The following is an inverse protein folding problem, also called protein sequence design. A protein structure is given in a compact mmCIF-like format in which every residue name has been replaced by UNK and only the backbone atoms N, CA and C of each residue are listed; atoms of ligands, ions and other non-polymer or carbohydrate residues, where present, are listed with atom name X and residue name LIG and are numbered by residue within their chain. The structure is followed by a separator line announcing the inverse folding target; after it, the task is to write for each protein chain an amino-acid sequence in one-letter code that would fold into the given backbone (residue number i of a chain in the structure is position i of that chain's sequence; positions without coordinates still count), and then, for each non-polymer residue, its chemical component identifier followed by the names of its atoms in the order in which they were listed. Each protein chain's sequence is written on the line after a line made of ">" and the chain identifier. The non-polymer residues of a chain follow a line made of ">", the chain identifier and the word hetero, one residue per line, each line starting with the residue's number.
data_IF_898617247164
#
_entry.id   IF_898617247164
#
_cell.length_a   1.000
_cell.length_b   1.000
_cell.length_c   1.000
_cell.angle_alpha   90.00
_cell.angle_beta   90.00
_cell.angle_gamma   90.00
#
_symmetry.space_group_name_H-M   'P 1'
#
loop_
_entity.id
_entity.type
_entity.pdbx_description
1 polymer ?
#
# COMPACT_ATOMS: atom_id res chain seq x y z
N UNK A 1 6.58 13.11 58.68
CA UNK A 1 5.24 13.19 58.07
C UNK A 1 4.77 13.92 56.76
N UNK A 2 5.62 13.91 56.14
CA UNK A 2 5.75 14.40 54.31
C UNK A 2 4.64 14.15 53.70
N UNK A 3 3.31 14.80 53.09
CA UNK A 3 2.40 13.98 52.45
C UNK A 3 3.01 14.55 50.89
N UNK A 4 3.12 13.59 50.28
CA UNK A 4 3.43 13.57 49.08
C UNK A 4 2.16 14.34 47.87
N UNK A 5 2.30 15.54 46.92
CA UNK A 5 1.64 16.13 46.82
C UNK A 5 1.19 15.41 45.50
N UNK A 6 -0.48 15.33 44.64
CA UNK A 6 -0.74 14.65 43.98
C UNK A 6 -0.09 14.77 42.45
N UNK A 7 0.24 13.97 42.28
CA UNK A 7 0.83 14.13 40.89
C UNK A 7 0.39 15.30 39.93
N UNK A 8 1.07 15.81 39.30
CA UNK A 8 1.00 16.84 38.20
C UNK A 8 0.78 16.25 36.94
N UNK A 9 -0.63 15.71 36.46
CA UNK A 9 -0.97 15.13 35.62
C UNK A 9 -0.66 16.60 33.99
N UNK A 10 0.79 15.62 33.61
CA UNK A 10 1.21 16.65 32.55
C UNK A 10 0.02 16.99 31.55
N UNK A 11 0.43 18.52 30.86
CA UNK A 11 -0.68 18.74 29.73
C UNK A 11 -1.01 17.62 28.96
N UNK A 12 -1.74 17.45 28.33
CA UNK A 12 -2.59 16.39 27.28
C UNK A 12 -1.20 17.29 25.85
N UNK A 13 -0.37 15.83 25.49
CA UNK A 13 -0.08 16.22 24.07
C UNK A 13 -0.76 16.88 22.74
N UNK A 14 -0.62 17.67 22.35
CA UNK A 14 -1.53 18.48 21.11
C UNK A 14 -0.31 18.40 20.15
N UNK A 15 -1.03 18.70 18.82
CA UNK A 15 -0.32 18.76 17.78
C UNK A 15 -1.54 19.34 16.92
N UNK A 16 -1.25 20.88 16.26
CA UNK A 16 -1.73 21.86 15.81
C UNK A 16 -3.54 21.77 16.16
N UNK A 17 -3.32 21.86 17.40
CA UNK A 17 -4.95 22.20 18.27
C UNK A 17 -5.60 21.06 18.30
N UNK A 18 -4.91 19.57 17.89
CA UNK A 18 -5.65 18.38 18.25
C UNK A 18 -5.15 17.83 19.41
N UNK A 19 -5.73 17.12 20.19
CA UNK A 19 -5.17 16.25 21.78
C UNK A 19 -5.07 15.04 21.29
N UNK A 20 -4.01 14.55 21.93
CA UNK A 20 -3.36 12.94 21.78
C UNK A 20 -4.09 12.65 22.90
N UNK A 21 -4.52 11.38 22.18
CA UNK A 21 -4.99 10.25 23.16
C UNK A 21 -4.46 9.28 23.39
N UNK A 22 -4.82 8.06 23.68
CA UNK A 22 -4.11 6.56 23.55
C UNK A 22 -2.74 6.64 22.53
N UNK A 23 -2.00 6.04 22.74
CA UNK A 23 -0.98 5.56 21.14
C UNK A 23 -1.05 4.11 20.79
N UNK A 24 -1.89 3.75 19.85
CA UNK A 24 -2.70 2.60 19.64
C UNK A 24 -1.70 1.76 18.06
N UNK A 25 -0.53 2.70 18.14
CA UNK A 25 0.26 1.55 17.29
C UNK A 25 1.90 2.38 17.44
N UNK A 26 2.81 1.79 17.42
CA UNK A 26 4.12 1.86 17.15
C UNK A 26 5.25 1.23 16.13
N UNK A 27 5.22 2.12 15.01
CA UNK A 27 6.25 1.17 14.13
C UNK A 27 7.41 2.24 14.31
N UNK A 28 8.38 1.39 13.46
CA UNK A 28 9.81 1.90 12.65
C UNK A 28 9.39 3.06 11.98
N UNK A 29 8.30 2.79 11.17
CA UNK A 29 8.01 4.30 10.08
C UNK A 29 6.82 5.31 10.85
N UNK A 30 6.17 5.27 11.71
CA UNK A 30 4.89 5.91 12.48
C UNK A 30 5.11 5.74 13.75
N UNK A 31 4.13 6.77 14.62
CA UNK A 31 3.60 6.23 15.72
C UNK A 31 2.43 6.92 15.16
N UNK A 32 1.03 6.48 15.83
CA UNK A 32 0.04 6.50 15.59
C UNK A 32 -0.91 6.70 17.17
N UNK A 33 -2.01 7.24 17.21
CA UNK A 33 -2.64 8.03 18.17
C UNK A 33 -3.82 8.21 18.13
N UNK A 34 -4.92 8.03 18.82
CA UNK A 34 -6.16 8.15 18.83
C UNK A 34 -6.33 9.85 19.14
N UNK A 35 -7.56 10.26 18.35
CA UNK A 35 -8.06 11.86 18.79
C UNK A 35 -8.65 11.65 19.72
N UNK A 36 -8.07 12.31 20.77
CA UNK A 36 -8.95 12.86 22.22
C UNK A 36 -10.15 14.09 21.68
N UNK A 37 -9.45 15.03 21.47
CA UNK A 37 -10.44 16.18 20.66
C UNK A 37 -9.69 16.55 19.59
N UNK A 38 -10.44 17.60 18.84
CA UNK A 38 -10.53 18.43 17.81
C UNK A 38 -10.45 19.94 18.03
N UNK A 39 -9.81 20.89 17.30
CA UNK A 39 -9.83 22.33 17.11
C UNK A 39 -11.11 22.89 16.67
N UNK A 40 -12.15 23.65 17.31
CA UNK A 40 -13.24 24.29 17.22
C UNK A 40 -13.54 24.59 15.51
N UNK A 41 -11.71 24.75 14.77
CA UNK A 41 -11.77 25.10 13.80
C UNK A 41 -11.74 23.90 13.11
N UNK A 42 -11.21 23.37 12.98
CA UNK A 42 -11.29 21.86 12.33
C UNK A 42 -12.29 20.45 12.91
N UNK A 43 -13.46 20.64 13.14
CA UNK A 43 -14.24 19.67 13.70
C UNK A 43 -14.26 18.57 12.65
N UNK A 44 -13.70 17.14 13.29
CA UNK A 44 -14.07 15.59 12.75
C UNK A 44 -15.76 15.37 13.21
N UNK A 45 -16.07 14.88 11.68
CA UNK A 45 -17.35 13.80 12.07
C UNK A 45 -17.28 12.94 12.51
N UNK A 46 -16.12 12.38 12.80
CA UNK A 46 -15.72 10.35 12.91
C UNK A 46 -14.50 10.60 13.99
N UNK A 47 -14.98 9.40 14.13
CA UNK A 47 -13.69 9.38 15.38
C UNK A 47 -12.20 9.15 14.37
N UNK A 48 -11.28 9.65 15.29
CA UNK A 48 -9.71 10.03 14.44
C UNK A 48 -8.98 9.10 14.65
N UNK A 49 -7.66 9.14 14.04
CA UNK A 49 -5.97 8.91 14.39
C UNK A 49 -5.70 10.35 14.17
N UNK A 50 -3.77 10.49 14.68
CA UNK A 50 -3.09 10.70 14.31
C UNK A 50 -2.38 10.08 13.80
N UNK A 51 -1.33 9.41 12.36
CA UNK A 51 -0.29 9.48 12.23
C UNK A 51 0.76 10.41 11.98
N UNK A 52 1.79 10.09 13.29
CA UNK A 52 2.75 10.85 12.99
C UNK A 52 4.35 9.94 12.23
N UNK A 53 5.01 10.66 11.12
CA UNK A 53 6.19 9.86 10.76
C UNK A 53 6.83 9.69 11.65
N UNK A 54 8.11 8.65 11.83
CA UNK A 54 8.94 8.57 12.46
C UNK A 54 10.13 9.20 11.90
N UNK A 55 11.08 10.35 12.46
CA UNK A 55 12.12 10.45 11.17
C UNK A 55 12.89 10.20 12.24
N UNK A 56 14.52 9.03 12.56
CA UNK A 56 15.22 8.67 12.64
C UNK A 56 16.71 9.21 12.06
N UNK A 57 17.31 10.15 12.69
CA UNK A 57 18.85 11.11 12.28
C UNK A 57 19.60 9.32 11.69
N UNK A 58 19.54 9.78 10.13
CA UNK A 58 20.36 8.78 9.15
C UNK A 58 19.47 7.92 8.56
N UNK A 59 18.19 7.94 9.13
CA UNK A 59 17.03 7.15 7.82
C UNK A 59 17.36 7.66 6.05
N UNK A 60 16.89 7.60 5.44
CA UNK A 60 17.12 7.81 3.93
C UNK A 60 15.57 8.55 4.20
N UNK A 61 14.79 9.19 2.88
CA UNK A 61 13.84 9.92 2.84
C UNK A 61 12.77 9.15 2.54
N UNK A 62 13.06 8.12 2.43
CA UNK A 62 11.61 7.17 2.47
C UNK A 62 10.54 7.08 3.42
N UNK A 63 10.76 7.22 4.99
CA UNK A 63 9.40 7.16 5.76
C UNK A 63 8.57 8.08 5.09
N UNK A 64 9.44 9.64 5.02
CA UNK A 64 8.36 10.64 4.94
C UNK A 64 8.04 10.98 3.36
N UNK A 65 8.72 10.07 2.22
CA UNK A 65 7.90 10.35 0.91
C UNK A 65 6.92 9.23 0.66
N UNK A 66 6.40 8.21 1.96
CA UNK A 66 5.48 7.23 2.10
C UNK A 66 3.99 7.97 2.22
N UNK A 67 5.01 8.84 3.82
CA UNK A 67 3.70 9.91 4.55
C UNK A 67 3.91 10.82 3.44
N UNK A 68 3.92 11.46 2.50
CA UNK A 68 3.45 12.57 1.56
C UNK A 68 2.74 11.69 0.43
N UNK A 69 2.95 10.72 0.08
CA UNK A 69 1.95 10.03 -0.81
C UNK A 69 1.19 9.67 -0.32
N UNK A 70 0.96 9.11 1.23
CA UNK A 70 -0.73 9.28 1.64
C UNK A 70 -1.56 10.20 1.41
N UNK A 71 -0.81 11.70 2.70
CA UNK A 71 -1.25 12.89 2.45
C UNK A 71 -1.85 13.27 1.28
N UNK A 72 -1.17 13.12 -0.16
CA UNK A 72 -1.74 13.42 -1.14
C UNK A 72 -2.53 12.88 -1.96
N UNK A 73 -2.43 11.21 -1.49
CA UNK A 73 -3.31 10.52 -2.20
C UNK A 73 -4.78 10.38 -1.72
N UNK A 74 -4.86 10.31 -0.49
CA UNK A 74 -6.41 10.12 0.52
C UNK A 74 -7.22 11.15 0.56
N UNK A 75 -7.05 12.63 0.17
CA UNK A 75 -8.18 13.52 0.08
C UNK A 75 -8.82 13.56 -1.62
N UNK A 76 -8.33 12.62 -2.20
CA UNK A 76 -8.94 12.51 -3.91
C UNK A 76 -9.36 11.03 -3.89
N UNK A 77 -9.58 10.49 -2.33
CA UNK A 77 -10.22 9.13 -2.56
C UNK A 77 -11.77 9.23 -1.90
N UNK A 78 -12.96 9.37 -2.44
CA UNK A 78 -14.28 9.25 -1.66
C UNK A 78 -15.02 7.87 -1.87
N UNK A 79 -14.76 6.91 -1.25
CA UNK A 79 -14.82 5.69 -0.89
C UNK A 79 -15.36 5.34 0.66
N UNK A 80 -16.55 4.31 1.06
CA UNK A 80 -16.56 3.76 2.21
C UNK A 80 -15.26 2.78 2.71
N UNK A 81 -14.29 2.30 1.57
CA UNK A 81 -13.27 1.17 1.57
C UNK A 81 -11.79 2.13 1.75
N UNK A 82 -12.19 3.64 1.98
CA UNK A 82 -11.06 4.07 2.63
C UNK A 82 -11.16 4.83 3.98
N UNK A 83 -10.03 5.21 4.90
CA UNK A 83 -10.24 5.99 5.64
C UNK A 83 -10.98 7.73 5.48
N UNK A 84 -11.55 8.00 6.03
CA UNK A 84 -11.81 9.12 5.52
C UNK A 84 -10.68 10.22 5.92
N UNK A 85 -10.03 11.42 5.26
CA UNK A 85 -9.28 12.46 5.37
C UNK A 85 -9.73 13.62 6.43
N UNK A 86 -8.99 13.26 7.69
CA UNK A 86 -9.29 15.21 8.26
C UNK A 86 -8.28 15.80 8.69
N UNK A 87 -7.62 16.00 7.56
CA UNK A 87 -6.62 16.95 7.47
C UNK A 87 -5.40 16.05 7.42
N UNK A 88 -4.31 16.86 6.81
CA UNK A 88 -2.60 16.98 7.05
C UNK A 88 -1.90 18.17 7.69
N UNK A 89 -0.68 17.85 8.47
CA UNK A 89 0.26 18.96 9.04
C UNK A 89 1.35 19.13 7.71
N UNK A 90 1.93 20.13 7.67
CA UNK A 90 3.22 20.34 6.89
C UNK A 90 4.22 19.95 7.48
N UNK A 91 4.72 19.18 5.94
CA UNK A 91 5.93 18.12 6.34
C UNK A 91 7.24 18.63 6.44
N UNK A 92 7.18 19.41 6.44
CA UNK A 92 8.64 20.45 6.60
C UNK A 92 8.48 20.58 8.00
N UNK A 93 7.94 20.83 8.64
CA UNK A 93 7.56 21.45 10.39
C UNK A 93 7.40 20.37 11.23
N UNK A 94 5.87 19.94 10.68
CA UNK A 94 5.35 19.00 12.09
C UNK A 94 4.35 18.37 10.94
N UNK A 95 5.14 17.19 11.01
CA UNK A 95 4.39 16.67 9.76
C UNK A 95 3.37 15.23 10.36
N UNK A 96 2.01 15.42 10.50
CA UNK A 96 0.95 14.33 11.10
C UNK A 96 -0.28 14.43 9.67
N UNK A 97 -0.86 12.96 9.93
CA UNK A 97 -1.96 13.08 8.95
C UNK A 97 -3.39 12.75 10.23
N UNK A 98 -4.10 13.40 9.84
CA UNK A 98 -5.73 12.78 10.70
C UNK A 98 -6.62 12.16 9.62
N UNK A 99 -6.46 11.11 10.11
CA UNK A 99 -7.27 10.28 9.20
C UNK A 99 -8.58 9.48 10.12
N UNK A 100 -9.55 8.90 9.86
CA UNK A 100 -10.99 7.70 10.12
C UNK A 100 -10.04 6.67 11.16
N UNK A 101 -10.83 6.78 12.25
CA UNK A 101 -10.08 5.07 12.62
C UNK A 101 -11.39 4.42 12.16
N UNK A 102 -11.30 3.14 11.55
CA UNK A 102 -11.81 2.54 11.34
C UNK A 102 -12.19 1.29 12.54
N UNK A 103 -13.09 1.13 12.66
CA UNK A 103 -13.26 -0.13 13.75
C UNK A 103 -13.87 -1.13 12.96
N UNK A 104 -12.69 -2.16 13.56
CA UNK A 104 -13.06 -3.93 12.88
C UNK A 104 -12.06 -4.69 13.42
N UNK A 105 -12.03 -5.82 12.73
CA UNK A 105 -10.79 -6.65 12.62
C UNK A 105 -9.95 -6.65 11.75
N UNK A 106 -8.74 -6.74 11.87
CA UNK A 106 -7.25 -6.73 10.54
C UNK A 106 -7.62 -7.98 10.11
N UNK A 107 -7.28 -7.89 8.92
CA UNK A 107 -7.50 -9.47 7.92
C UNK A 107 -5.96 -10.17 8.56
N UNK A 108 -4.92 -9.54 9.04
CA UNK A 108 -4.06 -10.72 9.27
C UNK A 108 -4.73 -11.13 11.12
N UNK A 109 -5.19 -10.62 11.60
CA UNK A 109 -5.75 -11.35 12.91
C UNK A 109 -6.90 -12.66 12.21
N UNK A 110 -7.53 -12.48 11.01
CA UNK A 110 -8.05 -13.67 10.76
C UNK A 110 -7.27 -14.70 10.04
N UNK A 111 -6.64 -14.40 9.12
CA UNK A 111 -5.32 -15.21 8.36
C UNK A 111 -4.75 -15.99 9.36
N UNK A 112 -4.70 -15.33 10.82
CA UNK A 112 -3.99 -16.26 11.48
C UNK A 112 -4.47 -17.92 11.86
N UNK A 113 -5.61 -17.83 11.54
CA UNK A 113 -6.92 -19.14 11.91
C UNK A 113 -6.63 -19.79 10.58
N UNK A 114 -5.93 -19.35 9.46
CA UNK A 114 -5.91 -20.25 7.92
C UNK A 114 -5.07 -21.60 8.42
N UNK A 115 -5.77 -22.54 7.37
CA UNK A 115 -6.39 -22.33 6.13
C UNK A 115 -8.43 -22.55 7.25
N UNK A 116 -8.95 -21.31 6.16
CA UNK A 116 -10.41 -20.97 6.22
C UNK A 116 -11.18 -21.68 5.53
N UNK A 117 -12.16 -21.77 5.87
CA UNK A 117 -13.65 -22.75 5.16
C UNK A 117 -13.22 -21.68 3.48
N UNK A 118 -13.48 -22.54 2.46
CA UNK A 118 -13.53 -22.29 1.38
C UNK A 118 -14.46 -21.07 0.74
N UNK A 119 -15.81 -21.13 1.68
CA UNK A 119 -17.17 -19.97 1.61
C UNK A 119 -16.44 -18.58 2.61
N UNK A 120 -15.67 -18.86 3.58
CA UNK A 120 -15.11 -17.51 4.30
C UNK A 120 -14.15 -16.95 3.68
N UNK A 121 -13.13 -17.87 3.20
CA UNK A 121 -12.35 -17.02 2.06
C UNK A 121 -12.74 -16.25 0.41
N UNK A 122 -13.98 -16.92 0.07
CA UNK A 122 -14.28 -16.34 -1.06
C UNK A 122 -15.61 -14.99 -0.15
N UNK A 123 -15.83 -15.10 0.86
CA UNK A 123 -16.89 -13.76 1.94
C UNK A 123 -15.60 -12.92 1.74
N UNK A 124 -14.55 -13.05 2.41
CA UNK A 124 -13.50 -12.37 2.65
C UNK A 124 -12.78 -11.25 1.71
N UNK A 125 -12.55 -12.45 0.83
CA UNK A 125 -11.98 -12.12 -0.82
C UNK A 125 -12.82 -10.91 -1.54
N UNK A 126 -13.82 -11.78 -1.41
CA UNK A 126 -14.89 -10.46 -2.10
C UNK A 126 -15.01 -9.09 -2.03
N UNK A 127 -14.71 -9.04 -0.27
CA UNK A 127 -15.45 -7.49 0.71
C UNK A 127 -13.64 -7.13 -0.36
N UNK A 128 -12.59 -7.60 -0.17
CA UNK A 128 -11.39 -6.93 -0.09
C UNK A 128 -11.48 -6.47 -1.91
N UNK A 129 -11.99 -7.09 -2.36
CA UNK A 129 -11.90 -7.17 -4.21
C UNK A 129 -12.53 -5.89 -4.41
N UNK A 130 -13.89 -5.72 -3.75
CA UNK A 130 -14.79 -4.63 -4.14
C UNK A 130 -14.17 -3.36 -3.35
N UNK A 131 -13.26 -3.25 -2.32
CA UNK A 131 -12.47 -2.39 -2.00
C UNK A 131 -11.64 -1.78 -2.89
N UNK A 132 -10.55 -2.88 -3.79
CA UNK A 132 -9.98 -2.61 -4.75
C UNK A 132 -10.31 -1.89 -5.57
N UNK A 133 -11.76 -2.61 -6.48
CA UNK A 133 -12.58 -1.83 -7.38
C UNK A 133 -12.80 -0.50 -6.72
N UNK A 134 -13.42 -0.19 -5.69
CA UNK A 134 -13.77 1.17 -5.75
C UNK A 134 -12.35 2.33 -5.77
N UNK A 135 -10.50 1.87 -5.27
CA UNK A 135 -10.02 2.87 -5.42
C UNK A 135 -9.68 3.19 -7.07
N UNK A 136 -9.48 1.17 -7.38
CA UNK A 136 -9.49 1.75 -9.22
C UNK A 136 -9.88 2.10 -10.09
N UNK A 137 -11.24 2.47 -9.84
CA UNK A 137 -12.63 3.54 -10.34
C UNK A 137 -11.91 4.76 -10.30
N UNK A 138 -11.35 5.41 -8.90
CA UNK A 138 -10.50 6.13 -9.04
C UNK A 138 -9.00 6.40 -9.57
N UNK A 139 -8.42 5.82 -10.50
CA UNK A 139 -6.85 6.01 -10.45
C UNK A 139 -6.39 5.52 -9.76
N UNK A 140 -6.39 5.27 -8.48
CA UNK A 140 -5.43 4.49 -7.17
C UNK A 140 -5.32 3.03 -7.22
N UNK A 141 -3.91 2.87 -7.11
CA UNK A 141 -3.48 1.84 -6.80
C UNK A 141 -3.28 1.15 -5.29
N UNK A 142 -3.18 0.40 -4.63
CA UNK A 142 -2.68 0.43 -3.50
C UNK A 142 -1.31 0.37 -3.21
N UNK A 143 -0.74 -1.02 -4.26
CA UNK A 143 0.67 -1.40 -4.20
C UNK A 143 1.11 -2.16 -2.84
N UNK A 144 0.45 -2.04 -1.65
CA UNK A 144 1.14 -2.71 -0.57
C UNK A 144 0.03 -3.34 0.16
N UNK A 145 -0.97 -4.30 -0.82
CA UNK A 145 -1.91 -5.10 -0.06
C UNK A 145 -1.65 -6.30 0.77
N UNK A 146 -1.50 -6.24 1.75
CA UNK A 146 -1.40 -7.55 2.25
C UNK A 146 -2.22 -7.26 3.93
N UNK A 147 -2.37 -8.47 4.65
CA UNK A 147 -3.52 -9.09 5.36
C UNK A 147 -3.63 -7.76 6.77
N UNK A 148 -2.40 -6.82 7.17
CA UNK A 148 -2.17 -6.07 8.00
C UNK A 148 -3.09 -5.03 7.43
N UNK A 149 -2.79 -4.62 5.94
CA UNK A 149 -3.60 -3.49 5.65
C UNK A 149 -4.99 -3.51 5.04
N UNK A 150 -5.75 -4.28 5.73
CA UNK A 150 -7.09 -4.73 5.23
C UNK A 150 -7.78 -4.09 6.80
N UNK A 151 -8.89 -4.06 7.06
CA UNK A 151 -10.04 -3.87 8.23
C UNK A 151 -11.02 -4.36 7.75
N UNK A 152 -11.56 -5.31 8.54
CA UNK A 152 -13.16 -5.88 8.18
C UNK A 152 -13.88 -5.06 9.19
N UNK A 153 -15.02 -4.29 8.71
CA UNK A 153 -15.83 -4.03 9.58
C UNK A 153 -16.62 -5.00 9.97
N UNK A 154 -17.23 -4.42 11.44
CA UNK A 154 -18.68 -5.26 11.95
C UNK A 154 -19.72 -5.47 10.62
N UNK A 155 -19.88 -4.86 9.55
CA UNK A 155 -21.01 -4.79 8.15
C UNK A 155 -20.07 -6.09 6.93
N UNK A 156 -18.91 -6.40 7.57
CA UNK A 156 -18.45 -7.21 6.40
C UNK A 156 -17.79 -6.60 5.24
N UNK A 157 -17.79 -5.25 5.49
CA UNK A 157 -17.35 -4.70 4.45
C UNK A 157 -15.61 -4.46 4.82
N UNK A 158 -14.62 -4.47 3.51
CA UNK A 158 -13.13 -4.29 3.64
C UNK A 158 -12.59 -2.90 3.84
N UNK A 159 -12.03 -2.49 3.99
CA UNK A 159 -11.43 -1.05 4.08
C UNK A 159 -10.01 -0.99 3.95
N UNK A 160 -9.74 -0.72 3.53
CA UNK A 160 -8.04 -0.46 3.07
C UNK A 160 -7.29 0.31 3.32
N UNK A 161 -6.28 0.13 4.20
CA UNK A 161 -5.50 1.54 5.06
C UNK A 161 -3.90 1.37 4.37
N UNK A 162 -3.70 2.56 4.77
CA UNK A 162 -1.71 2.59 4.55
C UNK A 162 -1.77 2.86 3.27
N UNK A 163 -1.93 4.01 2.46
CA UNK A 163 -1.56 4.39 1.21
C UNK A 163 -0.44 5.20 1.29
N UNK A 164 0.64 4.83 1.82
CA UNK A 164 1.88 5.64 1.34
C UNK A 164 2.54 4.64 0.50
N UNK A 165 2.20 3.74 -0.47
CA UNK A 165 3.19 3.10 -1.21
C UNK A 165 2.12 2.92 -2.47
N UNK A 166 0.78 3.72 -2.51
CA UNK A 166 -0.20 4.10 -3.19
C UNK A 166 0.66 4.66 -4.72
N UNK A 167 -0.31 4.71 -5.77
CA UNK A 167 -0.07 5.51 -7.11
C UNK A 167 -1.10 5.93 -7.99
N UNK A 168 -1.06 6.78 -7.69
CA UNK A 168 -2.58 7.78 -8.45
C UNK A 168 -2.36 8.10 -9.74
N UNK A 169 -2.94 8.00 -10.70
CA UNK A 169 -2.61 8.48 -11.78
C UNK A 169 -2.39 9.92 -12.58
N UNK A 170 -3.01 10.41 -11.81
CA UNK A 170 -3.11 12.25 -12.27
C UNK A 170 -2.17 13.31 -10.69
N UNK A 171 -1.19 12.13 -10.20
CA UNK A 171 0.10 12.20 -9.47
C UNK A 171 1.13 12.29 -9.37
N UNK A 172 2.14 12.80 -9.57
CA UNK A 172 3.61 12.37 -9.71
C UNK A 172 3.56 11.11 -8.76
N UNK A 173 4.70 10.38 -9.24
CA UNK A 173 4.50 9.21 -8.42
C UNK A 173 6.07 9.71 -7.36
N UNK A 174 6.00 9.60 -6.67
CA UNK A 174 7.10 10.28 -5.44
C UNK A 174 7.96 9.16 -5.64
N UNK A 175 7.52 8.11 -5.51
CA UNK A 175 8.03 6.77 -5.14
C UNK A 175 9.04 6.08 -6.49
N UNK A 176 8.53 6.37 -7.74
CA UNK A 176 9.01 6.37 -8.92
C UNK A 176 10.74 5.73 -9.08
N UNK A 177 11.40 7.16 -8.38
CA UNK A 177 12.99 7.32 -8.01
C UNK A 177 13.85 6.00 -7.23
N UNK A 178 12.99 5.65 -6.12
CA UNK A 178 13.26 4.37 -5.35
C UNK A 178 13.21 3.21 -5.40
N UNK A 179 13.53 3.02 -7.06
CA UNK A 179 13.44 2.13 -7.71
C UNK A 179 15.17 1.04 -7.64
N UNK A 180 15.45 1.03 -6.35
CA UNK A 180 16.38 -0.15 -6.63
C UNK A 180 16.13 -1.07 -5.28
N UNK A 181 14.66 -1.14 -4.65
CA UNK A 181 14.35 -2.13 -4.01
C UNK A 181 12.73 -2.44 -4.24
N UNK A 182 12.66 -3.35 -4.59
CA UNK A 182 11.04 -3.75 -4.53
C UNK A 182 10.59 -2.97 -3.34
N UNK A 183 9.26 -2.17 -3.96
CA UNK A 183 8.72 -1.67 -3.03
C UNK A 183 7.02 -1.97 -2.34
N UNK A 184 6.86 -2.46 -1.30
CA UNK A 184 6.31 -3.10 -0.66
C UNK A 184 6.64 -4.21 0.34
N UNK A 185 5.28 -5.12 0.49
CA UNK A 185 5.71 -6.43 1.75
C UNK A 185 6.24 -7.10 0.63
N UNK A 186 7.29 -7.63 0.95
CA UNK A 186 8.29 -8.82 -0.01
C UNK A 186 7.47 -9.93 -0.28
N UNK A 187 5.98 -10.97 0.26
CA UNK A 187 5.59 -11.78 0.48
C UNK A 187 4.31 -11.54 -0.77
N UNK A 188 3.75 -10.24 -1.13
CA UNK A 188 2.91 -10.03 -1.55
C UNK A 188 2.89 -9.17 -2.91
N UNK A 189 4.26 -8.54 -3.15
CA UNK A 189 4.83 -8.07 -4.22
C UNK A 189 4.61 -8.64 -5.95
N UNK A 190 4.22 -7.89 -6.32
CA UNK A 190 3.44 -8.55 -7.92
C UNK A 190 4.78 -8.43 -9.20
N UNK A 191 4.65 -9.91 -10.04
CA UNK A 191 5.63 -9.33 -10.60
C UNK A 191 5.75 -8.23 -11.58
N UNK A 192 4.91 -7.26 -11.67
CA UNK A 192 5.19 -5.59 -12.15
C UNK A 192 6.12 -5.09 -11.02
N UNK A 193 5.88 -5.21 -10.24
CA UNK A 193 6.38 -4.14 -8.89
C UNK A 193 8.30 -4.77 -9.01
N UNK A 194 8.22 -5.62 -8.94
CA UNK A 194 9.78 -6.60 -9.04
C UNK A 194 10.34 -5.86 -10.58
N UNK A 195 9.52 -5.34 -11.25
CA UNK A 195 10.31 -5.13 -12.47
C UNK A 195 10.16 -3.47 -12.79
N UNK A 196 9.81 -2.79 -11.89
CA UNK A 196 9.75 -1.33 -11.24
C UNK A 196 8.42 -0.74 -12.10
N UNK A 197 7.02 -1.74 -12.58
CA UNK A 197 6.44 -1.31 -13.40
C UNK A 197 5.53 -0.59 -11.71
N UNK A 198 4.81 0.95 -12.18
CA UNK A 198 3.47 0.84 -10.85
C UNK A 198 2.22 1.69 -11.41
N UNK A 199 2.16 1.83 -12.76
CA UNK A 199 0.58 1.86 -13.59
C UNK A 199 -0.34 0.83 -13.84
N UNK A 200 0.24 -0.66 -13.47
CA UNK A 200 -1.08 -1.15 -13.79
C UNK A 200 -1.52 -1.83 -12.05
N UNK A 201 -2.91 -1.53 -12.19
CA UNK A 201 -3.98 -2.18 -10.95
C UNK A 201 -3.52 -3.48 -10.93
N UNK A 202 -3.74 -4.60 -12.29
CA UNK A 202 -3.10 -5.93 -11.60
C UNK A 202 -2.19 -6.30 -10.53
N UNK A 203 -1.27 -5.52 -10.40
CA UNK A 203 -0.71 -5.58 -8.97
C UNK A 203 -1.21 -6.13 -8.34
N UNK A 204 -2.15 -5.15 -7.21
CA UNK A 204 -3.24 -5.65 -6.56
C UNK A 204 -3.85 -7.02 -6.75
N UNK A 205 -4.51 -7.13 -8.01
CA UNK A 205 -5.18 -8.20 -7.89
C UNK A 205 -3.83 -10.01 -8.00
N UNK A 206 -2.97 -9.36 -8.12
CA UNK A 206 -1.68 -10.08 -7.74
C UNK A 206 -1.13 -10.48 -6.13
N UNK A 207 -1.48 -9.62 -5.28
CA UNK A 207 -1.72 -9.17 -4.15
C UNK A 207 -2.52 -10.06 -3.15
N UNK A 208 -3.89 -10.01 -3.75
CA UNK A 208 -5.27 -10.54 -3.44
C UNK A 208 -5.09 -11.84 -3.71
N UNK A 209 -4.40 -12.35 -5.06
CA UNK A 209 -4.44 -13.81 -5.10
C UNK A 209 -3.32 -14.31 -4.51
N UNK A 210 -2.41 -13.51 -3.24
CA UNK A 210 -1.31 -13.80 -2.51
C UNK A 210 -2.32 -14.12 -1.25
N UNK A 211 -3.19 -13.36 -1.21
CA UNK A 211 -4.31 -13.66 0.16
C UNK A 211 -4.98 -14.39 0.30
N UNK A 212 -5.83 -14.62 -0.68
CA UNK A 212 -6.97 -15.75 -1.32
C UNK A 212 -5.69 -17.51 -0.67
N UNK A 213 -4.73 -17.17 -1.58
CA UNK A 213 -3.90 -18.61 -1.11
C UNK A 213 -3.41 -18.86 0.00
N UNK A 214 -3.24 -17.76 0.90
CA UNK A 214 -2.74 -17.72 2.31
C UNK A 214 -4.05 -18.41 3.36
N UNK A 215 -4.99 -17.84 2.84
CA UNK A 215 -6.44 -17.71 3.58
C UNK A 215 -6.82 -19.44 3.11
N UNK A 216 -6.64 -19.55 2.11
CA UNK A 216 -6.64 -20.73 1.92
C UNK A 216 -6.00 -22.21 2.33
N UNK A 217 -4.67 -21.84 2.89
CA UNK A 217 -3.79 -23.09 2.57
C UNK A 217 -2.93 -22.55 4.24
N UNK A 218 -3.33 -21.80 4.74
CA UNK A 218 -2.31 -20.97 5.91
C UNK A 218 -0.86 -20.74 5.55
N UNK A 219 -0.69 -21.09 3.94
CA UNK A 219 1.08 -20.78 3.37
C UNK A 219 0.81 -19.81 2.48
N UNK A 220 2.38 -19.17 2.60
CA UNK A 220 2.70 -17.80 1.75
C UNK A 220 2.77 -19.08 0.12
N UNK A 221 2.60 -18.33 -1.07
CA UNK A 221 2.17 -18.97 -2.04
C UNK A 221 4.36 -19.12 -2.51
N UNK A 222 4.70 -17.57 -2.62
CA UNK A 222 6.09 -17.61 -2.62
C UNK A 222 6.80 -17.40 -1.23
N UNK A 223 6.38 -17.87 -0.40
CA UNK A 223 7.76 -17.77 1.26
C UNK A 223 7.55 -16.04 1.05
N UNK A 224 8.88 -16.38 2.17
CA UNK A 224 8.84 -14.52 2.40
C UNK A 224 10.18 -14.60 2.20
N UNK A 225 10.35 -14.02 1.00
CA UNK A 225 11.64 -13.18 0.26
C UNK A 225 12.12 -12.89 1.17
N UNK A 226 13.79 -12.96 1.07
CA UNK A 226 14.12 -11.98 2.19
C UNK A 226 15.27 -11.21 0.84
N UNK A 227 15.87 -11.25 -0.10
CA UNK A 227 16.55 -11.07 -1.42
C UNK A 227 15.47 -10.90 -2.58
N UNK A 228 16.17 -9.79 -3.53
CA UNK A 228 15.64 -9.29 -4.52
C UNK A 228 15.66 -10.35 -5.29
N UNK A 229 16.46 -11.38 -5.35
CA UNK A 229 16.61 -13.06 -6.30
C UNK A 229 15.80 -13.65 -6.09
N UNK A 230 15.51 -13.72 -4.52
CA UNK A 230 13.84 -14.47 -4.32
C UNK A 230 12.58 -13.95 -4.58
N UNK A 231 12.61 -12.50 -5.03
CA UNK A 231 11.49 -11.37 -5.14
C UNK A 231 11.04 -11.74 -6.76
N UNK A 232 12.27 -12.02 -7.72
CA UNK A 232 12.04 -12.57 -9.02
C UNK A 232 11.68 -13.93 -8.88
N UNK A 233 11.51 -14.61 -8.43
CA UNK A 233 11.07 -16.22 -8.68
C UNK A 233 9.66 -16.04 -9.27
N UNK A 234 8.83 -15.09 -8.69
CA UNK A 234 6.87 -14.63 -9.32
C UNK A 234 7.01 -14.16 -10.51
N UNK A 235 8.32 -13.95 -11.17
CA UNK A 235 8.22 -13.90 -13.28
C UNK A 235 8.18 -14.99 -13.56
N UNK A 236 8.35 -16.14 -13.13
CA UNK A 236 8.48 -17.27 -13.82
C UNK A 236 7.76 -18.75 -13.03
N UNK A 237 8.17 -18.71 -11.56
CA UNK A 237 8.09 -19.52 -11.05
C UNK A 237 6.56 -19.73 -10.65
N UNK A 238 5.36 -20.91 -10.99
CA UNK A 238 4.17 -20.86 -10.64
C UNK A 238 4.13 -21.80 -8.80
N UNK A 239 3.06 -20.79 -8.06
CA UNK A 239 3.38 -21.35 -7.03
C UNK A 239 2.54 -22.72 -6.61
N UNK A 240 2.66 -23.57 -5.95
CA UNK A 240 2.20 -25.22 -5.53
C UNK A 240 0.60 -24.85 -5.12
N UNK A 241 0.28 -25.72 -6.58
CA UNK A 241 -1.64 -25.79 -6.53
C UNK A 241 -2.25 -25.91 -5.12
N UNK A 242 -2.94 -24.58 -4.79
CA UNK A 242 -3.90 -24.70 -3.26
C UNK A 242 -3.73 -26.23 -2.99
N UNK A 243 -4.83 -26.79 -3.94
CA UNK A 243 -5.04 -28.41 -3.72
C UNK A 243 -3.99 -29.07 -3.48
N UNK A 244 -3.08 -29.13 -4.15
CA UNK A 244 -1.84 -29.90 -3.51
C UNK A 244 -1.44 -29.92 -2.16
N UNK A 245 -2.06 -28.94 -1.23
CA UNK A 245 -1.69 -28.82 0.78
C UNK A 245 -3.45 -28.79 1.20
N UNK A 246 -4.03 -28.42 0.35
CA UNK A 246 -5.76 -28.77 0.81
C UNK A 246 -6.30 -29.60 0.04
N UNK A 247 -6.57 -30.63 -0.15
CA UNK A 247 -7.16 -31.32 -1.50
C UNK A 247 -8.87 -31.32 -1.75
N UNK A 248 -9.47 -30.88 -0.24
CA UNK A 248 -10.61 -30.70 -0.27
C UNK A 248 -11.21 -29.32 -0.85
N UNK A 249 -9.96 -28.38 -1.18
CA UNK A 249 -10.33 -27.09 -1.34
C UNK A 249 -11.26 -27.32 -2.76
N UNK A 250 -12.40 -26.62 -3.08
CA UNK A 250 -13.16 -26.58 -4.20
C UNK A 250 -12.06 -26.19 -5.57
N UNK A 251 -12.41 -26.72 -6.52
CA UNK A 251 -11.56 -26.47 -8.00
C UNK A 251 -12.20 -24.85 -8.30
N UNK A 252 -13.12 -24.48 -7.81
CA UNK A 252 -13.84 -22.89 -8.48
C UNK A 252 -12.64 -22.25 -7.87
N UNK A 253 -12.09 -22.25 -6.11
CA UNK A 253 -11.59 -21.33 -5.64
C UNK A 253 -10.17 -21.55 -6.10
N UNK A 254 -9.32 -22.66 -6.61
CA UNK A 254 -8.12 -22.78 -6.85
C UNK A 254 -7.99 -22.06 -8.44
N UNK A 255 -9.42 -22.28 -9.18
CA UNK A 255 -9.53 -21.44 -10.35
C UNK A 255 -9.45 -19.79 -10.42
N UNK A 256 -9.86 -19.30 -9.11
CA UNK A 256 -9.85 -18.08 -8.64
C UNK A 256 -8.61 -17.25 -8.20
N UNK A 257 -7.95 -17.89 -7.49
CA UNK A 257 -6.46 -18.17 -6.71
C UNK A 257 -5.50 -18.22 -8.26
N UNK A 258 -5.62 -18.97 -8.59
CA UNK A 258 -4.60 -19.63 -9.60
C UNK A 258 -4.57 -18.44 -10.62
N UNK A 259 -5.70 -17.84 -10.84
CA UNK A 259 -5.53 -16.94 -11.72
C UNK A 259 -5.52 -15.59 -11.48
N UNK A 260 -5.48 -15.07 -10.23
CA UNK A 260 -4.98 -13.88 -9.53
C UNK A 260 -3.89 -14.11 -9.75
N UNK A 261 -2.88 -15.14 -9.73
CA UNK A 261 -1.44 -15.51 -9.64
C UNK A 261 -0.42 -15.80 -10.44
N UNK A 262 -0.67 -15.43 -12.12
CA UNK A 262 -0.32 -15.33 -13.12
C UNK A 262 0.79 -14.15 -13.58
N UNK A 263 1.89 -14.94 -13.59
CA UNK A 263 3.21 -14.11 -13.70
C UNK A 263 2.64 -13.09 -14.61
N UNK A 264 1.98 -13.25 -16.13
CA UNK A 264 1.73 -12.25 -16.72
C UNK A 264 0.68 -11.45 -15.99
N UNK A 265 0.38 -10.24 -16.20
CA UNK A 265 -0.65 -9.55 -16.03
C UNK A 265 -1.87 -9.39 -16.81
N UNK A 266 -1.53 -9.80 -18.33
CA UNK A 266 -2.75 -10.17 -19.46
C UNK A 266 -3.80 -11.32 -18.76
N UNK A 267 -2.51 -12.61 -18.37
CA UNK A 267 -3.10 -13.69 -18.47
C UNK A 267 -4.40 -13.75 -16.71
N UNK A 268 -3.69 -12.67 -16.28
CA UNK A 268 -4.80 -12.42 -15.33
C UNK A 268 -6.57 -11.98 -15.18
N UNK A 269 -7.19 -12.07 -14.01
CA UNK A 269 -8.20 -10.92 -13.62
C UNK A 269 -8.08 -9.53 -14.46
N UNK A 270 -8.67 -9.31 -15.13
CA UNK A 270 -8.48 -7.82 -15.47
C UNK A 270 -8.97 -6.55 -14.69
N UNK A 271 -9.70 -7.14 -13.78
CA UNK A 271 -10.53 -6.05 -12.86
C UNK A 271 -10.85 -6.84 -11.45
N UNK A 272 -10.44 -5.99 -10.47
CA UNK A 272 -11.42 -6.51 -9.03
C UNK A 272 -12.44 -6.79 -8.59
N UNK A 273 -13.75 -6.04 -9.81
CA UNK A 273 -15.05 -6.04 -9.67
C UNK A 273 -15.45 -8.05 -10.74
N UNK A 274 -14.29 -8.14 -11.36
CA UNK A 274 -14.29 -9.91 -11.82
C UNK A 274 -13.92 -10.81 -10.82
N UNK A 275 -13.41 -10.47 -9.93
CA UNK A 275 -12.74 -11.20 -8.76
C UNK A 275 -13.78 -11.17 -7.63
N UNK A 276 -14.20 -10.45 -7.85
CA UNK A 276 -15.30 -9.93 -6.52
C UNK A 276 -17.33 -11.03 -6.58
N UNK A 277 -17.01 -10.88 -8.06
CA UNK A 277 -18.34 -11.29 -8.86
C UNK A 277 -17.87 -12.73 -8.64
N UNK A 278 -16.71 -13.71 -9.24
CA UNK A 278 -16.61 -14.71 -9.27
C UNK A 278 -16.53 -15.45 -8.06
N UNK A 279 -16.10 -14.93 -7.03
CA UNK A 279 -15.98 -15.18 -5.64
C UNK A 279 -17.65 -15.31 -4.67
N UNK A 280 -18.30 -14.65 -5.32
CA UNK A 280 -20.25 -14.38 -4.99
C UNK A 280 -20.57 -15.55 -5.67
N UNK A 281 -19.78 -16.07 -6.66
CA UNK A 281 -20.78 -17.00 -7.76
C UNK A 281 -20.22 -17.99 -8.31
N UNK A 282 -19.63 -19.31 -7.50
CA UNK A 282 -18.66 -20.37 -7.95
C UNK A 282 -19.40 -21.18 -8.68
N UNK A 283 -20.66 -21.04 -8.61
CA UNK A 283 -21.16 -21.88 -10.13
C UNK A 283 -21.26 -21.00 -11.50
N UNK A 284 -20.88 -20.15 -11.58
CA UNK A 284 -19.88 -19.60 -12.45
C UNK A 284 -18.92 -19.18 -13.42
N UNK A 285 -18.05 -19.55 -12.57
CA UNK A 285 -16.72 -19.86 -13.15
C UNK A 285 -16.62 -20.74 -13.38
N UNK A 286 -15.47 -20.27 -14.61
CA UNK A 286 -15.13 -21.07 -15.46
C UNK A 286 -14.25 -21.60 -15.43
N UNK A 287 -14.23 -23.18 -15.49
CA UNK A 287 -13.07 -23.93 -14.93
C UNK A 287 -12.01 -24.45 -15.93
N UNK A 288 -11.08 -23.89 -16.14
CA UNK A 288 -9.90 -24.38 -17.10
C UNK A 288 -8.77 -25.31 -16.29
N UNK A 289 -7.30 -25.99 -17.12
CA UNK A 289 -6.84 -26.49 -16.92
C UNK A 289 -6.28 -26.07 -15.28
N UNK A 290 -6.19 -24.86 -14.76
CA UNK A 290 -5.92 -24.34 -13.48
C UNK A 290 -6.53 -24.58 -12.03
N UNK A 291 -8.19 -24.94 -12.33
CA UNK A 291 -9.07 -25.64 -11.65
C UNK A 291 -8.63 -27.28 -11.11
N UNK A 292 -7.71 -27.84 -12.03
CA UNK A 292 -7.58 -29.50 -11.73
C UNK A 292 -6.33 -29.70 -11.70
N UNK A 293 -5.10 -28.42 -11.45
CA UNK A 293 -3.81 -28.81 -11.83
C UNK A 293 -3.48 -29.57 -9.74
N UNK A 294 -3.03 -30.44 -9.76
CA UNK A 294 -2.43 -30.89 -8.41
C UNK A 294 -0.45 -30.66 -8.78
N UNK A 295 -0.35 -30.61 -9.33
CA UNK A 295 1.83 -30.35 -9.56
C UNK A 295 1.54 -29.36 -9.88
N UNK A 296 2.93 -28.43 -9.52
CA UNK A 296 3.38 -27.57 -9.48
C UNK A 296 3.53 -28.06 -11.66
N UNK A 297 4.03 -26.56 -12.50
CA UNK A 297 4.40 -26.88 -13.56
C UNK A 297 5.55 -27.38 -14.15
N UNK A 298 5.43 -28.49 -15.01
CA UNK A 298 7.20 -29.15 -15.06
C UNK A 298 8.22 -28.23 -15.49
N UNK A 299 9.56 -28.96 -15.36
CA UNK A 299 10.66 -28.01 -15.48
C UNK A 299 10.46 -27.76 -16.76
N UNK A 300 10.16 -27.82 -17.86
CA UNK A 300 10.46 -27.42 -19.39
C UNK A 300 9.70 -26.35 -19.71
N UNK A 301 8.53 -26.00 -18.84
CA UNK A 301 7.30 -24.83 -18.70
C UNK A 301 8.16 -23.45 -18.44
N UNK A 302 8.55 -24.22 -16.98
CA UNK A 302 9.42 -23.33 -16.46
C UNK A 302 10.68 -22.83 -17.06
N UNK A 303 11.55 -23.48 -17.52
CA UNK A 303 12.38 -23.01 -18.31
C UNK A 303 11.97 -22.23 -19.13
N UNK A 304 10.96 -22.48 -19.41
CA UNK A 304 10.80 -21.42 -20.97
C UNK A 304 10.36 -19.73 -20.34
N UNK A 305 9.14 -19.98 -19.27
CA UNK A 305 9.30 -18.55 -18.33
C UNK A 305 10.41 -17.75 -17.67
N UNK A 306 11.34 -18.94 -17.63
CA UNK A 306 12.74 -18.16 -16.75
C UNK A 306 13.37 -17.79 -18.02
N UNK A 307 13.59 -18.46 -19.43
CA UNK A 307 14.03 -17.26 -20.35
C UNK A 307 13.23 -16.45 -21.09
N UNK A 308 12.25 -16.48 -20.54
CA UNK A 308 11.43 -15.18 -21.56
C UNK A 308 11.77 -14.16 -20.20
N UNK A 309 11.61 -14.33 -19.24
CA UNK A 309 11.67 -13.55 -18.06
C UNK A 309 13.10 -12.69 -17.94
N UNK A 310 14.25 -13.07 -18.43
CA UNK A 310 15.60 -12.87 -18.99
C UNK A 310 15.43 -12.27 -20.11
N UNK A 311 14.92 -12.46 -21.19
CA UNK A 311 15.09 -12.24 -22.35
C UNK A 311 14.52 -11.12 -22.67
N UNK A 312 13.24 -10.33 -21.33
CA UNK A 312 12.22 -9.81 -22.31
C UNK A 312 11.70 -8.98 -21.03
N UNK A 313 12.44 -8.41 -20.01
CA UNK A 313 11.98 -7.43 -19.78
C UNK A 313 12.64 -5.53 -20.10
N UNK A 314 12.44 -5.14 -21.29
CA UNK A 314 12.11 -3.84 -21.65
C UNK A 314 10.88 -3.80 -20.91
N UNK A 315 10.69 -3.01 -19.65
CA UNK A 315 9.82 -2.18 -19.10
C UNK A 315 9.27 -1.18 -20.33
N UNK A 316 8.03 -1.22 -21.29
CA UNK A 316 7.40 -0.15 -21.79
C UNK A 316 8.08 1.05 -21.47
N UNK A 317 8.40 1.58 -22.26
CA UNK A 317 8.76 3.30 -21.89
C UNK A 317 7.89 3.92 -20.62
N UNK A 318 8.25 4.30 -19.71
CA UNK A 318 6.88 4.89 -18.54
C UNK A 318 6.84 6.19 -19.88
N UNK A 319 5.34 6.03 -20.51
CA UNK A 319 5.04 7.04 -21.08
C UNK A 319 4.90 8.17 -20.23
N UNK A 320 5.76 9.84 -20.72
CA UNK A 320 5.41 10.60 -21.14
C UNK A 320 6.66 11.42 -19.69
N UNK A 321 7.46 11.05 -18.37
CA UNK A 321 7.61 11.97 -17.84
C UNK A 321 9.02 12.18 -17.65
N UNK A 322 10.00 10.80 -18.94
CA UNK A 322 11.25 11.21 -19.05
C UNK A 322 11.94 12.33 -19.50
N UNK A 323 11.48 13.25 -20.37
CA UNK A 323 11.45 14.53 -20.48
C UNK A 323 10.70 15.18 -20.49
N UNK A 324 10.39 15.37 -18.98
CA UNK A 324 9.43 16.69 -18.49
C UNK A 324 11.06 17.40 -17.77
N UNK A 325 10.55 18.49 -17.78
CA UNK A 325 11.65 19.26 -17.19
C UNK A 325 12.21 18.65 -15.18
N UNK A 326 12.72 19.09 -14.71
CA UNK A 326 12.99 18.75 -13.44
C UNK A 326 13.41 20.10 -13.06
N UNK A 327 12.59 20.61 -11.71
CA UNK A 327 12.54 21.58 -10.84
C UNK A 327 13.54 21.06 -9.90
N UNK A 328 14.63 21.12 -9.46
CA UNK A 328 15.28 20.60 -8.28
C UNK A 328 15.40 21.99 -7.11
N UNK A 329 14.85 21.69 -6.01
CA UNK A 329 14.90 22.79 -5.04
C UNK A 329 15.37 22.45 -4.03
N UNK A 330 16.43 22.94 -3.60
CA UNK A 330 17.42 22.92 -2.21
C UNK A 330 16.76 23.60 -1.28
N UNK A 331 16.89 23.25 -0.16
CA UNK A 331 16.36 23.34 1.21
C UNK A 331 16.98 23.42 2.24
N UNK A 332 17.86 24.57 2.94
CA UNK A 332 18.71 24.14 4.26
C UNK A 332 17.17 24.00 5.32
N UNK A 333 17.38 22.75 5.44
CA UNK A 333 16.60 22.18 6.76
C UNK A 333 16.92 22.93 7.96
N UNK A 334 18.74 22.92 8.47
CA UNK A 334 19.34 23.52 9.79
C UNK A 334 18.84 25.05 10.21
N UNK A 335 17.98 25.76 9.49
CA UNK A 335 17.25 26.96 9.66
C UNK A 335 15.93 27.25 9.05
N UNK A 336 15.23 26.60 9.65
CA UNK A 336 13.65 26.22 9.01
C UNK A 336 12.91 28.11 9.09
N UNK A 337 13.90 28.84 9.75
CA UNK A 337 12.91 30.01 9.53
C UNK A 337 13.86 31.13 9.02
N UNK A 338 14.85 30.49 8.38
CA UNK A 338 15.14 31.86 7.04
C UNK A 338 14.06 32.10 5.96
N UNK A 339 14.31 33.28 6.01
CA UNK A 339 13.53 34.23 4.97
C UNK A 339 13.56 33.92 3.87
N UNK A 340 14.54 33.39 3.35
CA UNK A 340 14.81 32.62 1.52
C UNK A 340 13.79 31.43 1.54
N UNK A 341 13.35 30.63 2.08
CA UNK A 341 12.52 29.69 2.13
C UNK A 341 11.00 29.78 1.55
N UNK A 342 10.44 31.13 1.60
CA UNK A 342 9.62 32.26 1.30
C UNK A 342 9.72 32.31 -0.16
N UNK A 343 10.47 33.03 -0.24
CA UNK A 343 11.04 33.33 -2.05
C UNK A 343 11.44 32.36 -2.92
N UNK A 344 11.68 30.76 -2.17
CA UNK A 344 12.39 29.76 -3.02
C UNK A 344 10.40 28.94 -2.88
N UNK A 345 9.49 29.09 -1.63
CA UNK A 345 8.36 28.54 -2.18
C UNK A 345 7.57 29.18 -3.14
N UNK A 346 7.60 30.55 -2.98
CA UNK A 346 7.11 31.40 -4.22
C UNK A 346 7.84 31.18 -5.33
N UNK A 347 8.63 31.11 -5.42
CA UNK A 347 9.56 31.17 -7.14
C UNK A 347 9.41 29.78 -7.76
N UNK A 348 9.23 28.69 -6.67
CA UNK A 348 8.78 27.35 -6.95
C UNK A 348 7.44 26.68 -7.69
N UNK A 349 6.62 27.58 -7.11
CA UNK A 349 5.28 27.48 -7.04
C UNK A 349 4.85 28.93 -8.59
N UNK A 350 5.55 29.59 -8.79
CA UNK A 350 5.42 30.09 -9.96
C UNK A 350 5.91 29.49 -11.24
N UNK A 351 7.31 28.63 -11.10
CA UNK A 351 7.71 28.07 -12.41
C UNK A 351 7.16 26.60 -12.48
N UNK A 352 6.11 25.95 -11.29
CA UNK A 352 5.18 25.03 -11.64
C UNK A 352 4.13 25.23 -11.83
N UNK A 353 3.63 26.39 -11.87
CA UNK A 353 1.63 27.34 -12.58
C UNK A 353 2.76 27.60 -14.08
N UNK A 354 3.98 27.53 -14.17
CA UNK A 354 3.99 27.79 -16.13
C UNK A 354 3.99 26.33 -16.72
N UNK A 355 3.40 24.82 -16.62
CA UNK A 355 3.25 23.94 -17.03
C UNK A 355 2.98 23.12 -15.93
N UNK A 356 2.48 22.02 -16.32
CA UNK A 356 1.24 20.96 -15.85
C UNK A 356 2.34 19.47 -15.64
N UNK A 357 3.64 19.99 -17.00
CA UNK A 357 4.70 18.99 -16.68
C UNK A 357 6.02 19.03 -16.20
N UNK A 358 6.09 19.44 -14.79
CA UNK A 358 7.21 19.56 -14.12
C UNK A 358 7.57 18.24 -13.53
N UNK A 359 8.94 17.81 -12.98
CA UNK A 359 9.48 16.96 -12.08
C UNK A 359 9.97 17.74 -11.22
N UNK A 360 9.24 17.94 -9.64
CA UNK A 360 9.88 18.55 -8.53
C UNK A 360 10.98 18.01 -7.75
N UNK A 361 12.10 17.89 -7.39
CA UNK A 361 12.85 17.52 -7.00
C UNK A 361 13.08 18.45 -5.30
N UNK A 362 13.15 17.95 -4.15
CA UNK A 362 13.54 18.68 -3.03
C UNK A 362 14.48 18.08 -2.47
N UNK A 363 15.64 19.00 -2.50
CA UNK A 363 17.22 18.30 -2.01
C UNK A 363 16.87 19.02 -0.57
N UNK A 364 16.90 18.03 0.64
CA UNK A 364 17.50 18.64 2.27
C UNK A 364 19.57 18.49 2.04
N UNK A 365 19.85 19.93 1.71
CA UNK A 365 21.09 20.30 2.44
C UNK A 365 20.97 20.46 3.82
N UNK A 366 21.87 19.14 4.34
CA UNK A 366 22.47 19.55 5.70
C UNK A 366 24.00 19.72 5.12
N UNK A 367 24.48 20.40 6.41
CA UNK A 367 25.88 20.80 6.74
C UNK A 367 26.33 19.89 7.59
N UNK A 368 26.93 19.04 7.17
CA UNK A 368 27.95 18.17 8.16
C UNK A 368 28.80 18.88 8.19
N UNK A 369 29.35 19.30 9.57
CA UNK A 369 30.70 19.65 10.80
C UNK A 369 31.78 18.54 10.28
N UNK A 370 32.50 19.37 9.63
CA UNK A 370 34.68 18.74 9.43
C UNK A 370 34.69 18.24 10.63
#
# INVERSE_FOLDING_TARGET
>A
MDALAPGATAAPRQIDGFILGERVHSSAMASIYRVAGAPASKPLGFPAIIKQPRIAAGEGASPLLGFQTESLILPMLASPHVPRFGGAGDIATDPYLVIEWIEGTSLEEMVRHAPLAAGEVARLGAAVADALHSIHRQEAIHHDLKPENVIIRPSGEAVLIDFGMAHHARLPDLLAEQRRSAAGSAPYVSPEQVSGIRSDLRSDLFALGVILYEMATGKLPFGAPQTIAGLRDRLWLDPAPPRQLVPDLPQWLQQIICGCLEPEAAARYQSAAHVAFDLRHPEDVALDARAYRQLRAGTLQQLRRWWKARSGVSAPPATRTENAPVVMVAVDTMHPDDPRHGAIRSATARVLSLSADFRLICVSVVHGER
#
